data_IF_952101908715
#
_entry.id   IF_952101908715
#
_cell.length_a   1.000
_cell.length_b   1.000
_cell.length_c   1.000
_cell.angle_alpha   90.00
_cell.angle_beta   90.00
_cell.angle_gamma   90.00
#
_symmetry.space_group_name_H-M   'P 1'
#
loop_
_entity.id
_entity.type
_entity.pdbx_description
1 polymer ?
#
# COMPACT_ATOMS: atom_id res chain seq x y z
N UNK A 1 -2.65 14.31 2.62
CA UNK A 1 -2.21 13.78 1.68
C UNK A 1 -2.64 12.97 0.43
N UNK A 2 -3.90 12.44 0.36
CA UNK A 2 -4.70 11.85 -0.47
C UNK A 2 -5.39 12.94 -1.68
N UNK A 3 -5.28 14.21 -0.96
CA UNK A 3 -5.95 15.03 -1.75
C UNK A 3 -5.66 15.79 -2.78
N UNK A 4 -3.88 15.55 -2.33
CA UNK A 4 -2.71 16.37 -3.56
C UNK A 4 -2.63 15.09 -4.63
N UNK A 5 -3.28 14.38 -4.63
CA UNK A 5 -3.37 13.14 -5.86
C UNK A 5 -3.91 13.58 -7.10
N UNK A 6 -3.68 13.34 -8.22
CA UNK A 6 -4.92 13.58 -9.45
C UNK A 6 -6.13 12.92 -9.94
N UNK A 7 -7.39 12.64 -10.08
CA UNK A 7 -7.61 12.53 -10.26
C UNK A 7 -8.38 11.58 -11.51
N UNK A 8 -7.14 11.16 -11.72
CA UNK A 8 -6.83 10.10 -13.06
C UNK A 8 -6.31 8.55 -12.26
N UNK A 9 -6.23 7.55 -13.36
CA UNK A 9 -6.00 6.43 -13.28
C UNK A 9 -4.59 5.96 -12.05
N UNK A 10 -3.70 7.01 -12.56
CA UNK A 10 -2.78 7.16 -11.69
C UNK A 10 -3.01 7.91 -9.54
N UNK A 11 -3.69 8.68 -9.82
CA UNK A 11 -4.18 9.15 -8.57
C UNK A 11 -4.96 8.11 -7.70
N UNK A 12 -5.90 7.21 -8.55
CA UNK A 12 -6.49 6.09 -7.84
C UNK A 12 -5.30 4.65 -7.52
N UNK A 13 -4.53 4.41 -8.32
CA UNK A 13 -3.17 3.60 -7.85
C UNK A 13 -2.68 4.44 -6.56
N UNK A 14 -2.21 5.67 -7.06
CA UNK A 14 -1.50 6.24 -5.73
C UNK A 14 -2.33 6.16 -4.22
N UNK A 15 -3.33 6.41 -4.46
CA UNK A 15 -4.57 6.46 -3.39
C UNK A 15 -4.48 5.29 -2.58
N UNK A 16 -4.35 4.30 -3.54
CA UNK A 16 -4.76 2.70 -2.90
C UNK A 16 -3.13 2.08 -2.50
N UNK A 17 -2.37 2.90 -2.92
CA UNK A 17 -0.72 2.18 -2.21
C UNK A 17 -0.81 2.83 -1.42
N UNK A 18 -0.80 4.16 -0.82
CA UNK A 18 -0.72 4.82 0.57
C UNK A 18 -2.01 4.33 1.79
N UNK A 19 -3.23 4.21 1.13
CA UNK A 19 -3.64 3.76 1.91
C UNK A 19 -3.16 2.09 2.41
N UNK A 20 -3.20 1.05 1.94
CA UNK A 20 -2.86 0.01 2.05
C UNK A 20 -1.52 0.04 2.74
N UNK A 21 -0.78 0.56 1.87
CA UNK A 21 0.64 0.16 3.01
C UNK A 21 0.70 1.05 4.22
N UNK A 22 0.01 2.09 4.26
CA UNK A 22 -0.37 2.77 5.99
C UNK A 22 -1.24 1.94 6.72
N UNK A 23 -2.48 1.36 6.56
CA UNK A 23 -3.54 0.15 7.22
C UNK A 23 -2.71 -1.42 7.34
N UNK A 24 -1.95 -1.31 6.40
CA UNK A 24 -0.82 -2.70 6.93
C UNK A 24 0.19 -2.39 7.11
N UNK A 25 0.79 -1.81 7.69
CA UNK A 25 2.29 -1.16 8.57
C UNK A 25 3.12 -1.58 7.63
N UNK A 26 3.35 -1.90 5.65
CA UNK A 26 4.36 -2.41 4.73
C UNK A 26 4.97 -1.70 4.71
N UNK A 27 6.21 -2.11 3.60
CA UNK A 27 7.33 -1.97 3.79
C UNK A 27 7.33 -1.52 2.09
N UNK A 28 7.50 -0.56 1.52
CA UNK A 28 7.29 -0.44 -0.12
C UNK A 28 8.12 -1.34 -0.71
N UNK A 29 9.07 -2.62 -0.22
CA UNK A 29 9.43 -3.61 -1.14
C UNK A 29 8.21 -4.82 -1.33
N UNK A 30 7.43 -4.75 0.31
CA UNK A 30 6.70 -5.47 0.30
C UNK A 30 5.05 -5.26 -0.43
N UNK A 31 4.81 -4.08 -0.63
CA UNK A 31 3.74 -3.88 -1.53
C UNK A 31 4.25 -3.76 -2.87
N UNK A 32 5.49 -3.61 -3.39
CA UNK A 32 5.22 -3.70 -4.79
C UNK A 32 5.68 -5.30 -5.16
N UNK A 33 5.41 -5.85 -4.01
CA UNK A 33 5.40 -7.26 -4.78
C UNK A 33 4.56 -8.46 -4.38
N UNK A 34 3.01 -7.47 -3.77
CA UNK A 34 1.79 -8.23 -3.71
C UNK A 34 1.31 -8.28 -5.07
N UNK A 35 0.87 -9.33 -5.18
CA UNK A 35 -0.14 -9.96 -6.71
C UNK A 35 -1.57 -10.45 -5.91
N UNK A 36 -2.12 -10.44 -6.78
CA UNK A 36 -3.75 -10.74 -6.77
C UNK A 36 -3.32 -12.14 -6.69
N UNK A 37 -4.42 -13.15 -5.03
CA UNK A 37 -4.63 -14.03 -5.32
C UNK A 37 -6.02 -14.99 -5.99
N UNK A 38 -5.88 -15.34 -7.32
CA UNK A 38 -7.00 -15.75 -7.61
C UNK A 38 -7.08 -17.31 -7.36
N UNK A 39 -6.59 -18.04 -7.10
CA UNK A 39 -5.75 -19.34 -6.42
C UNK A 39 -5.23 -19.30 -5.39
N UNK A 40 -4.95 -20.37 -4.55
CA UNK A 40 -3.77 -21.26 -4.30
C UNK A 40 -2.19 -21.40 -4.54
N UNK A 41 -2.14 -20.70 -5.39
CA UNK A 41 -0.83 -20.87 -6.14
C UNK A 41 -0.14 -19.98 -5.46
N UNK A 42 1.17 -20.84 -4.97
CA UNK A 42 2.88 -20.21 -4.41
C UNK A 42 3.11 -19.31 -5.12
N UNK A 43 2.94 -18.05 -4.75
CA UNK A 43 3.60 -16.80 -5.63
C UNK A 43 4.79 -16.65 -4.76
N UNK A 44 6.03 -16.35 -5.39
CA UNK A 44 7.52 -15.73 -4.92
C UNK A 44 7.54 -14.42 -3.86
N UNK A 45 6.29 -13.65 -3.79
CA UNK A 45 5.91 -12.69 -3.81
C UNK A 45 4.56 -12.36 -2.80
N UNK A 46 4.27 -11.60 -2.09
CA UNK A 46 3.21 -11.31 -1.47
C UNK A 46 1.93 -11.22 -2.23
N UNK A 47 0.33 -11.97 -1.21
CA UNK A 47 -0.34 -12.38 -1.78
C UNK A 47 -1.80 -11.43 -1.22
N UNK A 48 -2.39 -10.72 -1.59
CA UNK A 48 -3.62 -10.10 -1.61
C UNK A 48 -5.13 -11.18 -2.03
N UNK A 49 -5.79 -11.35 -0.60
CA UNK A 49 -7.36 -11.35 -0.80
C UNK A 49 -8.27 -10.21 -0.46
N UNK A 50 -9.41 -9.80 -1.28
CA UNK A 50 -9.74 -8.91 -0.95
C UNK A 50 -11.64 -9.30 -0.66
N UNK A 51 -11.95 -9.47 0.21
CA UNK A 51 -13.59 -9.55 0.36
C UNK A 51 -14.33 -8.18 0.39
N UNK A 52 -15.60 -7.97 0.76
CA UNK A 52 -16.67 -7.03 1.13
C UNK A 52 -16.14 -6.07 2.32
N UNK A 53 -15.80 -7.01 2.97
CA UNK A 53 -15.81 -6.10 4.83
C UNK A 53 -13.96 -6.04 4.71
N UNK A 54 -13.01 -6.87 3.98
CA UNK A 54 -11.60 -6.58 4.42
C UNK A 54 -10.86 -7.14 3.06
N UNK A 55 -9.55 -6.81 3.14
CA UNK A 55 -8.39 -7.11 2.60
C UNK A 55 -7.45 -7.93 3.28
N UNK A 56 -6.71 -9.21 2.83
CA UNK A 56 -6.21 -10.00 3.77
C UNK A 56 -4.56 -9.82 3.06
N UNK A 57 -3.90 -9.98 3.44
CA UNK A 57 -2.26 -9.89 2.72
C UNK A 57 -1.24 -10.82 3.83
N UNK A 58 -0.99 -12.03 2.49
CA UNK A 58 0.13 -12.82 3.03
C UNK A 58 1.35 -12.43 2.46
N UNK A 59 2.42 -12.37 3.54
CA UNK A 59 4.23 -11.68 2.82
C UNK A 59 4.43 -12.99 3.53
N UNK A 60 5.75 -13.71 2.54
CA UNK A 60 6.42 -14.32 2.88
C UNK A 60 7.47 -13.60 3.69
N UNK A 61 7.42 -14.29 4.89
CA UNK A 61 8.67 -14.23 5.99
C UNK A 61 9.13 -14.82 6.03
N UNK A 62 10.99 -14.71 6.96
CA UNK A 62 11.90 -15.09 6.71
C UNK A 62 11.77 -16.46 8.37
N UNK A 63 10.52 -15.84 8.87
CA UNK A 63 10.14 -16.47 10.41
C UNK A 63 8.49 -16.83 10.31
N UNK A 64 8.57 -17.19 8.59
CA UNK A 64 6.89 -17.69 8.84
C UNK A 64 6.05 -16.94 7.72
N UNK A 65 5.15 -17.39 7.10
CA UNK A 65 3.86 -16.18 6.88
C UNK A 65 3.29 -15.32 7.05
N UNK A 66 3.82 -14.10 6.99
CA UNK A 66 3.19 -12.83 8.12
C UNK A 66 1.03 -12.57 7.63
N UNK A 67 0.40 -12.95 8.30
CA UNK A 67 -0.60 -12.60 7.42
C UNK A 67 -1.02 -11.38 7.94
N UNK A 68 -1.92 -9.88 7.51
CA UNK A 68 -2.14 -8.64 7.85
C UNK A 68 -3.11 -8.39 7.31
N UNK A 69 -4.39 -8.35 8.14
CA UNK A 69 -5.43 -8.08 7.94
C UNK A 69 -6.04 -6.52 7.61
N UNK A 70 -6.52 -5.83 7.13
CA UNK A 70 -7.11 -4.75 6.65
C UNK A 70 -8.75 -4.65 6.32
N UNK A 71 -9.21 -4.12 7.54
CA UNK A 71 -10.57 -4.07 7.54
C UNK A 71 -11.16 -2.62 6.72
N UNK A 72 -12.20 -3.00 6.40
CA UNK A 72 -13.02 -1.66 5.37
C UNK A 72 -13.60 -0.63 6.45
N UNK A 73 -13.14 0.44 5.81
CA UNK A 73 -13.33 1.60 6.46
C UNK A 73 -14.39 1.92 6.03
N UNK A 74 -15.08 3.15 7.28
CA UNK A 74 -16.80 3.43 7.35
C UNK A 74 -16.14 4.54 6.14
N UNK A 75 -15.47 5.56 6.03
CA UNK A 75 -15.23 6.27 5.16
C UNK A 75 -14.62 5.99 3.79
N UNK A 76 -15.49 6.22 2.65
CA UNK A 76 -14.82 5.81 1.63
C UNK A 76 -13.57 6.56 0.50
N UNK A 77 -13.26 7.84 0.84
CA UNK A 77 -12.28 8.27 0.75
C UNK A 77 -10.72 8.26 1.28
N UNK A 78 -11.15 7.15 2.54
CA UNK A 78 -9.82 7.05 3.24
C UNK A 78 -10.05 5.78 3.55
N UNK A 79 -11.14 4.55 3.03
CA UNK A 79 -11.41 3.28 3.35
C UNK A 79 -10.14 2.47 2.18
N UNK A 80 -9.10 1.54 2.72
CA UNK A 80 -8.13 0.99 2.05
C UNK A 80 -8.93 -0.18 1.25
N UNK A 81 -10.01 -0.84 0.98
CA UNK A 81 -10.29 -1.90 0.80
C UNK A 81 -11.04 -0.97 -0.40
N UNK A 82 -11.68 -0.49 -0.52
CA UNK A 82 -12.42 0.82 -1.09
C UNK A 82 -11.48 1.26 -2.14
N UNK A 83 -10.66 1.86 -1.89
CA UNK A 83 -9.88 2.28 -2.89
C UNK A 83 -8.70 1.66 -3.47
N UNK A 84 -8.14 0.11 -2.76
CA UNK A 84 -8.20 -1.06 -3.74
C UNK A 84 -8.76 -1.33 -4.77
N UNK A 85 -9.94 -1.74 -4.32
CA UNK A 85 -11.14 -2.23 -5.26
C UNK A 85 -11.53 -1.70 -6.58
N UNK A 86 -11.52 0.24 -6.05
CA UNK A 86 -12.00 0.74 -7.68
C UNK A 86 -10.31 0.93 -7.83
N UNK A 87 -9.42 1.27 -7.48
CA UNK A 87 -7.54 0.70 -8.84
C UNK A 87 -7.97 -1.06 -9.27
N UNK A 88 -8.00 -1.48 -8.77
CA UNK A 88 -8.51 -2.68 -9.92
C UNK A 88 -9.31 -3.29 -10.49
N UNK A 89 -10.40 -2.43 -10.32
CA UNK A 89 -11.43 -2.50 -11.54
C UNK A 89 -11.52 -1.49 -12.49
N UNK A 90 -10.83 -0.46 -12.35
CA UNK A 90 -10.90 0.52 -13.38
C UNK A 90 -9.24 0.49 -14.17
N UNK A 91 -8.32 0.02 -13.38
CA UNK A 91 -6.92 -0.63 -13.99
C UNK A 91 -6.83 -2.17 -14.87
N UNK A 92 -8.31 -2.60 -14.59
CA UNK A 92 -8.89 -3.78 -14.84
C UNK A 92 -7.64 -5.15 -14.84
N UNK A 93 -7.35 -5.16 -13.61
CA UNK A 93 -6.67 -6.16 -12.80
C UNK A 93 -7.34 -7.25 -11.97
N UNK A 94 -7.38 -8.46 -12.94
CA UNK A 94 -7.81 -10.14 -12.40
C UNK A 94 -6.85 -10.82 -12.30
N UNK A 95 -5.68 -10.83 -12.38
CA UNK A 95 -4.50 -11.52 -11.86
C UNK A 95 -3.39 -10.56 -11.80
N UNK A 96 -2.21 -11.32 -10.92
CA UNK A 96 -0.92 -10.60 -10.90
C UNK A 96 -0.41 -9.72 -10.08
N UNK A 97 0.81 -8.85 -10.27
CA UNK A 97 0.83 -7.75 -9.71
C UNK A 97 -0.36 -7.04 -9.83
N UNK A 98 -0.92 -6.61 -8.51
CA UNK A 98 -1.81 -5.44 -8.15
C UNK A 98 -1.40 -3.88 -8.42
N UNK A 99 0.00 -3.98 -8.56
CA UNK A 99 0.40 -1.97 -8.23
C UNK A 99 1.84 -1.84 -9.23
N UNK A 100 0.64 -2.10 -10.91
CA UNK A 100 1.52 -1.92 -12.07
C UNK A 100 1.74 -0.06 -12.65
N UNK A 101 2.53 -0.02 -13.25
CA UNK A 101 2.56 1.17 -14.34
C UNK A 101 1.92 1.28 -15.05
N UNK A 102 1.14 2.92 -15.09
CA UNK A 102 -0.09 3.36 -15.93
C UNK A 102 0.61 4.42 -17.08
N UNK A 103 0.01 4.34 -18.20
CA UNK A 103 0.15 4.92 -19.10
C UNK A 103 0.54 6.50 -19.40
N UNK A 104 1.32 7.21 -20.36
CA UNK A 104 1.58 8.48 -19.78
C UNK A 104 0.64 9.37 -19.91
N UNK A 105 -0.81 9.19 -20.70
CA UNK A 105 -1.50 9.77 -20.63
C UNK A 105 -2.89 9.48 -19.88
N UNK A 106 -1.81 8.40 -18.79
CA UNK A 106 -3.23 8.13 -17.76
C UNK A 106 -4.07 7.41 -17.74
N UNK A 107 -4.34 6.86 -18.62
CA UNK A 107 -5.60 6.09 -18.94
C UNK A 107 -5.41 4.69 -18.99
N UNK A 108 -4.61 3.88 -18.73
CA UNK A 108 -3.92 2.58 -19.18
C UNK A 108 -3.25 2.09 -17.92
N UNK A 109 -3.54 0.64 -17.35
CA UNK A 109 -2.39 0.09 -16.55
C UNK A 109 -1.47 -0.87 -17.76
N UNK A 110 -0.30 -0.54 -17.48
CA UNK A 110 0.75 -1.32 -18.16
C UNK A 110 1.20 -2.82 -18.39
N UNK A 111 0.46 -3.68 -16.83
CA UNK A 111 1.03 -5.05 -16.50
C UNK A 111 2.15 -4.74 -15.78
N UNK A 112 3.37 -4.28 -16.27
CA UNK A 112 4.28 -4.14 -15.83
C UNK A 112 4.34 -3.46 -14.19
N UNK A 113 5.01 -4.32 -13.49
CA UNK A 113 4.96 -4.35 -11.77
C UNK A 113 5.32 -3.14 -11.46
N UNK A 114 5.43 -2.32 -10.65
CA UNK A 114 5.98 -0.77 -10.06
C UNK A 114 7.06 -1.37 -9.12
N UNK A 115 8.13 -0.65 -9.65
CA UNK A 115 9.30 -1.14 -8.24
C UNK A 115 9.32 0.04 -7.29
N UNK A 116 10.07 -0.48 -6.44
CA UNK A 116 9.85 0.27 -4.63
C UNK A 116 10.23 1.47 -4.94
N UNK A 117 10.96 1.82 -5.59
CA UNK A 117 11.59 3.55 -5.04
C UNK A 117 10.68 4.29 -6.13
N UNK A 118 9.32 3.78 -6.86
CA UNK A 118 7.86 4.42 -7.17
C UNK A 118 7.48 5.32 -5.66
N UNK A 119 7.11 3.97 -4.97
CA UNK A 119 6.33 4.09 -3.56
C UNK A 119 7.18 4.94 -2.90
N UNK A 120 8.45 4.95 -3.08
CA UNK A 120 8.99 6.04 -1.89
C UNK A 120 9.36 7.20 -2.55
N UNK A 121 8.94 7.89 -4.03
CA UNK A 121 8.74 8.85 -4.59
C UNK A 121 7.71 9.16 -4.43
N UNK A 122 6.56 8.77 -4.75
CA UNK A 122 4.85 8.92 -4.42
C UNK A 122 5.06 9.60 -2.53
N UNK A 123 5.04 8.91 -1.29
CA UNK A 123 5.48 9.09 -0.48
C UNK A 123 6.17 10.68 -0.13
N UNK A 124 7.22 10.79 -0.36
CA UNK A 124 7.94 11.77 -0.45
C UNK A 124 7.25 13.22 -0.84
N UNK A 125 6.68 13.22 -2.52
CA UNK A 125 5.75 14.07 -3.28
C UNK A 125 4.57 14.68 -2.36
N UNK A 126 3.31 13.22 -2.06
CA UNK A 126 2.31 13.49 -1.37
C UNK A 126 3.02 14.14 0.09
N UNK A 127 3.47 13.63 0.94
CA UNK A 127 4.13 14.18 2.06
C UNK A 127 4.43 15.81 2.15
N UNK A 128 5.21 16.17 0.77
CA UNK A 128 5.76 17.56 0.83
C UNK A 128 4.28 18.14 -0.08
N UNK A 129 3.67 17.69 -0.75
CA UNK A 129 2.78 18.61 -1.23
C UNK A 129 1.52 18.83 -0.32
N UNK A 130 1.13 18.11 0.56
CA UNK A 130 0.07 18.32 2.01
C UNK A 130 0.67 19.41 2.69
N UNK A 131 1.76 19.33 3.11
CA UNK A 131 2.77 20.49 4.10
C UNK A 131 2.77 19.61 5.36
N UNK A 132 2.96 18.04 5.36
CA UNK A 132 3.42 17.61 6.37
C UNK A 132 4.67 18.08 7.22
N UNK A 133 4.34 18.15 8.84
CA UNK A 133 5.89 18.66 9.25
C UNK A 133 6.32 20.09 8.85
N UNK A 134 4.99 20.88 8.85
CA UNK A 134 5.73 22.33 8.45
C UNK A 134 6.90 23.07 9.60
N UNK A 135 6.75 22.45 10.26
CA UNK A 135 7.66 22.71 11.76
C UNK A 135 8.99 22.25 11.59
N UNK A 136 9.42 21.50 9.84
CA UNK A 136 11.29 21.47 9.91
C UNK A 136 11.56 22.05 8.43
N UNK A 137 12.53 22.63 8.04
CA UNK A 137 13.15 22.57 7.11
C UNK A 137 13.05 21.48 6.47
N UNK A 138 12.86 22.29 4.97
CA UNK A 138 12.58 21.47 3.89
C UNK A 138 13.60 19.93 3.50
N UNK A 139 14.76 20.48 3.56
CA UNK A 139 15.71 19.23 4.07
C UNK A 139 16.39 18.57 5.02
N UNK A 140 15.19 18.85 6.01
CA UNK A 140 15.07 17.29 6.72
C UNK A 140 14.11 17.44 6.14
N UNK A 141 13.05 17.60 5.97
CA UNK A 141 11.53 16.65 5.64
C UNK A 141 11.80 15.79 4.57
N UNK A 142 12.91 16.28 3.54
CA UNK A 142 12.99 15.15 2.31
C UNK A 142 13.77 13.96 3.09
N UNK A 143 14.83 14.68 3.95
CA UNK A 143 15.55 13.02 4.79
C UNK A 143 14.42 12.37 4.84
N UNK A 144 13.92 12.72 6.40
CA UNK A 144 12.93 12.12 7.10
C UNK A 144 11.58 10.78 6.60
N UNK A 145 11.04 11.76 5.09
CA UNK A 145 10.18 10.93 4.75
C UNK A 145 11.26 9.29 3.80
N UNK A 146 12.44 9.84 3.27
CA UNK A 146 13.25 8.87 2.71
C UNK A 146 13.27 7.73 3.42
N UNK A 147 13.05 7.62 4.77
CA UNK A 147 13.73 6.61 5.48
C UNK A 147 13.03 5.73 6.47
N UNK A 148 12.02 6.24 6.67
CA UNK A 148 10.97 5.72 8.21
C UNK A 148 9.66 5.57 7.35
N UNK A 149 9.49 5.57 6.04
CA UNK A 149 8.36 5.33 5.41
C UNK A 149 7.24 4.32 5.80
N UNK A 150 6.12 4.04 6.74
CA UNK A 150 5.46 3.24 7.03
C UNK A 150 5.29 2.00 7.98
N UNK A 151 6.48 2.22 8.89
CA UNK A 151 6.77 1.43 9.92
C UNK A 151 6.73 2.23 11.54
N UNK A 152 6.26 3.52 11.60
CA UNK A 152 6.11 4.39 12.71
C UNK A 152 4.89 4.72 12.83
N UNK A 153 3.33 4.10 12.47
CA UNK A 153 2.05 4.15 12.81
C UNK A 153 1.44 3.09 13.72
N UNK A 154 2.20 2.23 13.85
CA UNK A 154 1.67 1.10 14.50
C UNK A 154 3.10 0.36 15.83
N UNK A 155 2.56 0.50 16.63
CA UNK A 155 3.08 -0.16 17.50
C UNK A 155 2.53 -1.72 17.62
N UNK A 156 3.12 -2.68 16.58
CA UNK A 156 2.56 -3.77 17.25
C UNK A 156 2.42 -4.47 18.64
N UNK A 157 1.05 -4.68 18.74
CA UNK A 157 0.47 -5.23 20.46
C UNK A 157 1.12 -6.68 20.25
N UNK A 158 2.40 -6.83 20.44
CA UNK A 158 2.58 -8.25 20.88
C UNK A 158 1.30 -8.85 21.88
N UNK A 159 0.45 -9.97 21.68
CA UNK A 159 -0.18 -10.68 23.11
C UNK A 159 0.79 -10.80 23.44
N UNK A 160 0.42 -10.63 24.77
CA UNK A 160 0.82 -10.94 26.30
C UNK A 160 1.48 -12.91 25.79
N UNK A 161 2.53 -13.26 26.64
CA UNK A 161 2.62 -14.92 26.75
C UNK A 161 1.93 -15.16 27.56
N UNK A 162 1.68 -16.70 27.57
CA UNK A 162 0.89 -17.28 28.43
C UNK A 162 1.88 -17.83 29.67
N UNK A 163 2.08 -17.10 30.84
CA UNK A 163 3.24 -17.72 31.97
C UNK A 163 3.07 -19.23 32.01
N UNK A 164 4.18 -19.82 32.32
CA UNK A 164 3.75 -21.56 33.05
C UNK A 164 3.14 -21.53 34.62
N UNK A 165 2.49 -22.55 34.56
CA UNK A 165 2.09 -22.99 35.90
C UNK A 165 2.92 -24.11 36.74
#
# INVERSE_FOLDING_TARGET
MLDTLPRDLRGLRDRAILLIGFAGGLRRSEIVSIDLCTDDTPGIGGCIAITEDRAVITLPGKAGQGKVEIARGTNDQTCPVHALTQWLHFAKIDDGPIFVGVTRDGRRATGRRLGDKHVARLVKQTAQAAGLRPDLPEAQRIRLYSSQSLRSGRTRTAAPDPAPA
#
